data_IF_037639594557
#
_entry.id   IF_037639594557
#
_cell.length_a   1.000
_cell.length_b   1.000
_cell.length_c   1.000
_cell.angle_alpha   90.00
_cell.angle_beta   90.00
_cell.angle_gamma   90.00
#
_symmetry.space_group_name_H-M   'P 1'
#
loop_
_entity.id
_entity.type
_entity.pdbx_description
1 polymer ?
#
# COMPACT_ATOMS: atom_id res chain seq x y z
N UNK A 1 -18.30 -3.66 -8.64
CA UNK A 1 -17.17 -3.20 -9.31
C UNK A 1 -16.89 -2.21 -10.21
N UNK A 2 -16.64 -0.82 -10.38
CA UNK A 2 -16.20 -0.55 -11.73
C UNK A 2 -14.89 -0.94 -12.19
N UNK A 3 -14.99 -1.58 -13.51
CA UNK A 3 -13.57 -1.94 -14.32
C UNK A 3 -12.10 -1.27 -13.71
N UNK A 4 -11.84 -1.43 -13.00
CA UNK A 4 -10.77 -0.69 -12.43
C UNK A 4 -9.53 -1.18 -13.49
N UNK A 5 -9.23 -2.06 -13.46
CA UNK A 5 -8.20 -3.08 -14.72
C UNK A 5 -8.41 -2.05 -15.74
N UNK A 6 -9.75 -2.09 -16.53
CA UNK A 6 -9.78 -1.54 -18.01
C UNK A 6 -9.75 0.13 -17.57
N UNK A 7 -9.56 0.51 -16.50
CA UNK A 7 -9.18 1.96 -16.63
C UNK A 7 -7.27 2.07 -16.18
N UNK A 8 -6.78 1.23 -15.97
CA UNK A 8 -5.13 1.02 -16.07
C UNK A 8 -4.61 1.32 -17.50
N UNK A 9 -5.38 0.54 -18.58
CA UNK A 9 -5.63 0.79 -19.88
C UNK A 9 -5.67 1.91 -20.70
N UNK A 10 -5.82 3.05 -20.11
CA UNK A 10 -6.72 4.19 -20.47
C UNK A 10 -5.65 5.38 -20.31
N UNK A 11 -5.36 6.30 -21.27
CA UNK A 11 -4.50 7.15 -20.79
C UNK A 11 -4.85 8.57 -19.72
N UNK A 12 -4.05 9.06 -19.43
CA UNK A 12 -4.28 9.95 -18.48
C UNK A 12 -5.58 10.86 -18.49
N UNK A 13 -6.98 11.38 -17.79
CA UNK A 13 -7.94 11.76 -18.40
C UNK A 13 -7.95 13.11 -18.13
N UNK A 14 -6.95 13.93 -16.52
CA UNK A 14 -7.29 15.45 -16.44
C UNK A 14 -5.43 15.35 -16.27
N UNK A 15 -5.11 16.87 -15.60
CA UNK A 15 -4.04 17.64 -14.74
C UNK A 15 -3.86 16.47 -13.40
N UNK A 16 -4.92 16.22 -12.86
CA UNK A 16 -4.85 15.89 -11.37
C UNK A 16 -4.22 14.30 -11.50
N UNK A 17 -4.34 13.29 -12.16
CA UNK A 17 -4.03 12.57 -12.65
C UNK A 17 -3.01 12.06 -13.12
N UNK A 18 -2.42 13.49 -14.06
CA UNK A 18 -0.64 13.77 -14.32
C UNK A 18 -0.36 14.05 -12.96
N UNK A 19 -0.65 14.96 -12.11
CA UNK A 19 -0.08 15.07 -11.03
C UNK A 19 0.38 14.04 -10.23
N UNK A 20 -0.75 12.92 -9.86
CA UNK A 20 -0.52 11.42 -9.16
C UNK A 20 0.22 10.70 -9.97
N UNK A 21 0.21 10.71 -11.19
CA UNK A 21 1.16 9.71 -12.11
C UNK A 21 2.71 10.15 -11.63
N UNK A 22 3.38 11.70 -11.61
CA UNK A 22 4.26 12.35 -11.43
C UNK A 22 4.63 11.68 -9.64
N UNK A 23 3.66 11.59 -9.02
CA UNK A 23 3.85 11.62 -7.48
C UNK A 23 4.35 10.22 -6.90
N UNK A 24 2.98 9.16 -7.67
CA UNK A 24 3.00 7.96 -7.22
C UNK A 24 3.97 7.14 -8.34
N UNK A 25 4.15 7.35 -9.34
CA UNK A 25 4.63 6.21 -10.41
C UNK A 25 5.30 6.92 -11.59
N UNK A 26 6.24 7.77 -11.08
CA UNK A 26 6.98 8.93 -12.29
C UNK A 26 7.71 8.12 -13.23
N UNK A 27 8.26 7.00 -12.58
CA UNK A 27 9.22 6.09 -13.31
C UNK A 27 8.59 4.97 -14.20
N UNK A 28 7.39 4.40 -14.44
CA UNK A 28 6.38 3.33 -15.08
C UNK A 28 5.55 4.04 -15.63
N UNK A 29 4.64 3.30 -16.81
CA UNK A 29 3.50 3.78 -17.60
C UNK A 29 2.45 3.50 -16.72
N UNK A 30 1.15 3.89 -16.37
CA UNK A 30 0.16 3.63 -15.67
C UNK A 30 -0.62 2.26 -16.25
N UNK A 31 -0.20 1.73 -17.34
CA UNK A 31 -0.50 0.30 -18.32
C UNK A 31 0.32 -0.88 -17.37
N UNK A 32 1.46 -0.21 -16.70
CA UNK A 32 2.77 -1.16 -16.14
C UNK A 32 1.93 -1.75 -14.65
N UNK A 33 1.39 -1.34 -14.15
CA UNK A 33 0.67 -0.67 -12.57
C UNK A 33 0.58 -2.56 -12.74
N UNK A 34 -0.74 -2.71 -13.47
CA UNK A 34 -1.10 -4.29 -13.15
C UNK A 34 0.01 -5.43 -13.63
N UNK A 35 0.24 -5.37 -14.66
CA UNK A 35 2.07 -6.36 -14.86
C UNK A 35 2.66 -6.44 -14.07
N UNK A 36 3.17 -5.24 -13.17
CA UNK A 36 4.32 -5.37 -12.34
C UNK A 36 3.55 -5.63 -10.47
N UNK A 37 2.00 -6.04 -10.41
CA UNK A 37 1.65 -6.19 -9.22
C UNK A 37 1.47 -5.18 -8.38
N UNK A 38 1.92 -3.63 -8.75
CA UNK A 38 1.22 -2.87 -7.88
C UNK A 38 -0.15 -2.64 -7.93
N UNK A 39 -1.24 -3.08 -9.29
CA UNK A 39 -2.72 -3.02 -8.69
C UNK A 39 -3.07 -4.39 -9.10
N UNK A 40 -4.12 -4.70 -8.37
CA UNK A 40 -4.81 -5.89 -8.68
C UNK A 40 -5.30 -6.11 -10.35
N UNK A 41 -5.46 -7.25 -10.88
CA UNK A 41 -6.61 -7.20 -12.31
C UNK A 41 -7.45 -7.68 -12.05
N UNK A 42 -8.16 -8.27 -10.65
CA UNK A 42 -9.09 -8.66 -10.28
C UNK A 42 -9.99 -7.80 -9.25
N UNK A 43 -9.14 -8.30 -8.39
CA UNK A 43 -10.27 -8.07 -6.31
C UNK A 43 -8.95 -7.80 -5.74
N UNK A 44 -8.89 -6.77 -5.06
CA UNK A 44 -7.49 -6.13 -3.77
C UNK A 44 -7.86 -7.09 -2.85
N UNK A 45 -7.03 -7.54 -2.38
CA UNK A 45 -6.78 -8.16 -0.94
C UNK A 45 -7.70 -7.15 0.06
N UNK A 46 -7.73 -6.24 0.14
CA UNK A 46 -8.29 -5.37 1.14
C UNK A 46 -10.26 -5.52 0.70
N UNK A 47 -10.41 -6.30 -0.08
CA UNK A 47 -12.03 -6.68 -0.62
C UNK A 47 -12.19 -7.42 0.84
N UNK A 48 -11.09 -8.18 1.39
CA UNK A 48 -11.66 -9.23 2.05
C UNK A 48 -11.29 -9.05 3.98
N UNK A 49 -11.17 -7.63 4.08
CA UNK A 49 -10.94 -7.14 5.54
C UNK A 49 -10.04 -7.72 6.37
N UNK A 50 -8.85 -8.26 5.64
CA UNK A 50 -7.91 -8.86 5.98
C UNK A 50 -5.99 -8.14 6.04
N UNK A 51 -6.51 -7.07 5.06
CA UNK A 51 -4.98 -6.57 4.63
C UNK A 51 -5.28 -5.09 5.23
N UNK A 52 -4.01 -4.45 5.82
CA UNK A 52 -4.09 -3.34 6.02
C UNK A 52 -2.87 -1.91 5.88
N UNK A 53 -2.38 -1.22 5.50
CA UNK A 53 -1.81 -0.57 4.90
C UNK A 53 -1.16 0.80 6.58
N UNK A 54 0.01 0.72 6.66
CA UNK A 54 0.11 1.54 7.80
C UNK A 54 1.99 1.60 7.53
N UNK A 55 1.95 3.42 8.32
CA UNK A 55 3.37 3.32 8.40
C UNK A 55 3.49 4.01 10.31
N UNK A 56 4.77 4.36 10.32
CA UNK A 56 4.85 4.33 11.47
C UNK A 56 5.25 6.08 11.99
N UNK A 57 4.75 6.95 12.76
CA UNK A 57 4.53 8.29 13.81
C UNK A 57 5.57 7.96 15.10
N UNK A 58 6.01 9.29 15.01
CA UNK A 58 6.74 9.60 16.27
C UNK A 58 5.83 10.42 17.36
N UNK A 59 5.84 9.53 18.33
CA UNK A 59 4.36 10.23 19.45
C UNK A 59 4.65 11.15 19.90
N UNK A 60 5.66 11.83 20.04
CA UNK A 60 5.84 13.17 20.78
C UNK A 60 5.65 14.20 19.86
N UNK A 61 5.95 13.99 18.38
CA UNK A 61 5.82 14.83 17.07
C UNK A 61 4.38 14.75 16.56
N UNK A 62 3.90 14.07 16.23
CA UNK A 62 2.66 13.33 15.72
C UNK A 62 3.37 13.27 14.02
N UNK A 63 4.69 13.31 13.52
CA UNK A 63 5.01 13.43 12.39
C UNK A 63 5.13 11.64 12.17
N UNK A 64 4.83 11.37 10.55
CA UNK A 64 5.22 10.48 9.64
C UNK A 64 6.88 10.05 10.06
N UNK A 65 7.35 8.89 10.29
CA UNK A 65 8.73 8.48 10.12
C UNK A 65 9.32 8.54 8.88
N UNK A 66 10.60 8.51 8.38
CA UNK A 66 11.14 8.33 7.14
C UNK A 66 11.01 7.06 6.70
N UNK A 67 9.91 6.72 6.16
CA UNK A 67 10.43 5.43 5.35
C UNK A 67 11.42 5.05 4.09
N UNK A 68 11.80 6.43 3.03
CA UNK A 68 12.16 6.47 2.41
C UNK A 68 11.92 6.31 0.55
N UNK A 69 9.95 6.15 0.41
CA UNK A 69 9.49 6.59 -0.08
C UNK A 69 7.73 6.55 0.63
N UNK A 70 7.25 7.57 -0.32
CA UNK A 70 6.07 7.92 0.48
C UNK A 70 4.67 7.02 0.06
N UNK A 71 3.65 6.93 0.79
CA UNK A 71 2.74 5.80 0.59
C UNK A 71 2.14 6.07 -1.08
N UNK A 72 2.29 4.32 -1.29
CA UNK A 72 1.29 4.10 -2.48
C UNK A 72 2.51 4.54 -3.81
N UNK A 73 3.98 4.86 -3.36
CA UNK A 73 5.06 4.92 -4.58
C UNK A 73 5.21 3.14 -5.24
N UNK A 74 4.24 3.71 -6.17
CA UNK A 74 4.75 2.20 -6.95
C UNK A 74 5.72 2.28 -7.61
N UNK A 75 7.29 1.92 -7.05
CA UNK A 75 8.47 1.92 -7.57
C UNK A 75 9.14 0.81 -6.63
N UNK A 76 10.28 0.51 -7.15
CA UNK A 76 11.30 -0.95 -6.35
C UNK A 76 11.60 -0.22 -5.39
N UNK A 77 11.94 1.00 -4.82
CA UNK A 77 11.99 1.80 -3.44
C UNK A 77 10.90 1.47 -2.48
N UNK A 78 9.93 0.96 -2.64
CA UNK A 78 8.70 0.78 -2.17
C UNK A 78 8.88 -0.78 -1.78
N UNK A 79 9.61 -1.69 -2.45
CA UNK A 79 9.97 -2.85 -2.54
C UNK A 79 10.36 -3.16 -0.83
N UNK A 80 10.48 -4.13 -0.08
CA UNK A 80 10.62 -5.07 1.12
C UNK A 80 12.21 -5.65 0.51
N UNK A 81 12.78 -5.59 -0.37
CA UNK A 81 14.20 -5.97 -1.08
C UNK A 81 15.07 -4.79 -1.04
N UNK A 82 14.26 -3.41 -0.77
CA UNK A 82 15.37 -2.43 -0.92
C UNK A 82 16.25 -1.76 -0.19
N UNK A 83 17.17 -1.29 -0.38
CA UNK A 83 18.67 -1.63 0.40
C UNK A 83 18.87 -0.09 1.12
N UNK A 84 19.46 -0.24 2.47
CA UNK A 84 20.03 1.05 3.10
C UNK A 84 20.51 1.94 1.93
N UNK A 85 21.50 1.51 1.41
CA UNK A 85 22.08 2.16 -0.05
C UNK A 85 20.93 2.96 -0.95
N UNK A 86 20.00 2.05 -0.95
CA UNK A 86 18.64 2.73 -1.93
C UNK A 86 18.10 3.95 -1.17
N UNK A 87 17.59 3.62 -0.05
CA UNK A 87 16.50 4.68 0.63
C UNK A 87 16.98 4.94 1.76
N UNK A 88 18.04 4.64 2.03
CA UNK A 88 19.05 5.14 3.79
C UNK A 88 18.51 4.58 4.69
N UNK A 89 19.52 4.65 5.57
CA UNK A 89 19.74 3.99 7.08
C UNK A 89 18.74 3.94 7.39
N UNK A 90 18.26 5.19 7.81
CA UNK A 90 16.96 5.80 8.82
C UNK A 90 15.67 5.09 8.59
N UNK A 91 15.38 4.72 6.93
CA UNK A 91 14.27 4.67 6.42
C UNK A 91 14.18 2.99 6.64
N UNK A 92 15.12 2.56 6.21
CA UNK A 92 15.70 1.00 6.77
C UNK A 92 15.38 0.39 7.33
N UNK A 93 15.79 0.80 8.90
CA UNK A 93 15.60 0.84 9.99
C UNK A 93 14.18 1.03 10.76
N UNK A 94 13.52 2.25 9.67
CA UNK A 94 12.17 2.02 10.28
C UNK A 94 11.26 1.53 9.59
N UNK A 95 11.84 0.73 8.43
CA UNK A 95 11.09 -0.28 7.45
C UNK A 95 11.43 -1.43 8.67
N UNK A 96 12.18 -1.96 8.90
CA UNK A 96 12.73 -2.82 9.62
C UNK A 96 11.45 -3.13 11.45
N UNK A 97 11.77 -2.18 11.91
CA UNK A 97 10.87 -1.91 12.85
C UNK A 97 9.48 -1.92 12.64
N UNK A 98 8.83 -1.29 11.53
CA UNK A 98 7.29 -1.74 10.80
C UNK A 98 7.11 -3.59 10.66
N UNK A 99 8.00 -3.76 10.27
CA UNK A 99 7.51 -5.24 9.73
C UNK A 99 7.50 -5.94 10.69
N UNK A 100 8.71 -6.05 12.07
CA UNK A 100 8.85 -6.51 12.95
C UNK A 100 7.62 -6.87 13.82
N UNK A 101 7.52 -5.49 14.36
CA UNK A 101 6.34 -4.82 14.92
C UNK A 101 4.84 -5.92 14.23
N UNK A 102 4.40 -5.77 12.63
CA UNK A 102 3.35 -5.84 12.35
C UNK A 102 3.12 -7.85 12.23
N UNK A 103 5.01 -8.13 12.50
CA UNK A 103 4.56 -9.49 12.44
C UNK A 103 4.49 -10.81 14.01
N UNK A 104 4.86 -9.83 14.60
CA UNK A 104 4.21 -10.39 16.35
C UNK A 104 2.70 -10.40 16.40
N UNK A 105 2.18 -9.62 15.73
CA UNK A 105 0.48 -9.73 15.53
C UNK A 105 0.21 -10.54 14.41
N UNK A 106 1.04 -11.56 13.93
CA UNK A 106 1.00 -12.65 12.96
C UNK A 106 0.35 -11.81 11.49
N UNK A 107 0.77 -10.31 11.50
CA UNK A 107 0.61 -10.03 9.78
C UNK A 107 1.95 -10.06 8.81
N UNK A 108 1.41 -10.58 7.97
CA UNK A 108 2.39 -10.87 6.49
C UNK A 108 2.60 -9.54 5.48
N UNK A 109 4.24 -9.12 5.87
CA UNK A 109 4.36 -8.47 4.53
C UNK A 109 4.28 -8.88 3.22
N UNK A 110 3.90 -7.41 2.56
CA UNK A 110 3.69 -7.87 0.95
C UNK A 110 4.88 -7.43 -0.03
N UNK A 111 5.75 -8.00 -0.76
CA UNK A 111 7.03 -7.69 -1.02
C UNK A 111 7.09 -6.18 -2.01
N UNK A 112 5.96 -5.89 -2.25
CA UNK A 112 6.14 -4.77 -3.87
C UNK A 112 6.09 -3.23 -2.64
N UNK A 113 5.57 -3.51 -1.22
CA UNK A 113 4.80 -2.47 -0.63
C UNK A 113 5.18 -2.40 0.86
N UNK A 114 6.56 -1.50 0.94
CA UNK A 114 6.20 -1.38 2.71
C UNK A 114 5.47 -1.08 3.47
N UNK A 115 4.37 -0.96 3.27
CA UNK A 115 3.11 -0.63 4.15
C UNK A 115 1.72 -1.19 4.12
N UNK A 116 1.90 -2.41 2.99
CA UNK A 116 0.93 -3.39 3.06
C UNK A 116 1.13 -4.93 4.14
N UNK A 117 0.03 -5.25 4.72
CA UNK A 117 0.07 -6.41 5.21
C UNK A 117 -0.95 -7.11 5.37
N UNK A 118 -1.03 -8.06 5.12
CA UNK A 118 -2.12 -8.94 5.17
C UNK A 118 -1.86 -9.70 6.47
N UNK A 119 -3.02 -9.56 7.15
CA UNK A 119 -3.63 -10.66 8.42
C UNK A 119 -3.15 -12.50 8.19
N UNK A 120 -2.59 -13.02 8.86
CA UNK A 120 -2.55 -14.46 8.21
C UNK A 120 -3.63 -15.16 8.07
N UNK A 121 -4.73 -14.56 8.81
CA UNK A 121 -6.15 -15.94 8.73
C UNK A 121 -7.19 -14.52 8.19
N UNK A 122 -7.75 -14.94 7.32
CA UNK A 122 -9.07 -14.31 6.62
C UNK A 122 -10.00 -15.25 7.20
N UNK A 123 -11.04 -14.01 7.74
CA UNK A 123 -12.15 -14.38 7.74
C UNK A 123 -13.36 -14.48 6.84
N UNK A 124 -12.91 -13.55 5.71
CA UNK A 124 -14.31 -13.67 4.97
C UNK A 124 -13.64 -13.92 3.34
N UNK A 125 -14.27 -14.91 3.18
CA UNK A 125 -13.69 -15.47 1.61
C UNK A 125 -14.37 -15.13 0.51
N UNK A 126 -15.09 -14.11 0.46
CA UNK A 126 -16.07 -13.46 -0.19
C UNK A 126 -15.33 -11.98 -0.28
N UNK A 127 -15.03 -11.11 -1.43
CA UNK A 127 -15.04 -9.55 -1.43
C UNK A 127 -16.06 -8.83 -1.04
N UNK A 128 -16.25 -7.94 -0.62
CA UNK A 128 -17.19 -7.30 0.17
C UNK A 128 -17.26 -5.95 -1.10
N UNK A 129 -18.01 -5.64 -1.17
CA UNK A 129 -18.33 -4.55 -1.81
C UNK A 129 -19.60 -3.21 -1.63
N UNK A 130 -18.93 -3.14 -0.18
CA UNK A 130 -20.22 -1.86 0.24
C UNK A 130 -19.29 -0.82 1.15
N UNK A 131 -19.98 0.29 0.85
CA UNK A 131 -19.39 1.89 0.89
C UNK A 131 -19.00 1.77 2.84
N UNK A 132 -17.54 2.27 2.76
CA UNK A 132 -17.15 2.50 4.04
C UNK A 132 -17.49 3.83 4.54
N UNK A 133 -18.04 3.98 5.91
CA UNK A 133 -19.03 5.00 5.83
C UNK A 133 -18.60 5.07 7.55
N UNK A 134 -19.17 6.65 8.29
CA UNK A 134 -19.07 7.15 9.80
C UNK A 134 -19.23 5.86 10.41
N UNK A 135 -20.78 5.64 10.43
CA UNK A 135 -21.44 4.77 11.05
C UNK A 135 -21.15 3.14 11.23
N UNK A 136 -20.31 2.64 10.37
CA UNK A 136 -18.94 1.75 10.90
C UNK A 136 -18.05 1.94 12.03
N UNK A 137 -17.78 3.11 12.23
CA UNK A 137 -17.07 3.28 13.64
C UNK A 137 -17.21 3.02 14.92
N UNK A 138 -16.39 2.33 15.73
CA UNK A 138 -16.71 1.91 16.86
C UNK A 138 -17.14 0.11 17.21
N UNK A 139 -17.90 -0.19 15.55
CA UNK A 139 -18.26 -1.51 16.05
C UNK A 139 -17.77 -2.79 16.48
N UNK A 140 -16.57 -2.68 17.36
CA UNK A 140 -15.78 -3.31 18.33
C UNK A 140 -15.67 -5.03 17.31
N UNK A 141 -15.26 -5.27 16.51
CA UNK A 141 -13.93 -6.51 15.80
C UNK A 141 -12.83 -5.98 16.43
#
# INVERSE_FOLDING_TARGET
MKDFSHWFGQPSANEYENDRKSLHYPNILKTDLEPLGYASGEVSRHSFGNAVDVSLVDLQTGKLLDMGAIFDFFDKTSHLTATPEEIGEEAFSNRELLQRGMQEFRFIPFDLEYWHFDYHEREIDIPLDFPITPDLAGLGV
#
